data_IF_216761982291
#
_entry.id   IF_216761982291
#
_cell.length_a   1.000
_cell.length_b   1.000
_cell.length_c   1.000
_cell.angle_alpha   90.00
_cell.angle_beta   90.00
_cell.angle_gamma   90.00
#
_symmetry.space_group_name_H-M   'P 1'
#
loop_
_entity.id
_entity.type
_entity.pdbx_description
1 polymer ?
#
# COMPACT_ATOMS: atom_id res chain seq x y z
N UNK A 1 16.50 41.99 18.02
CA UNK A 1 16.74 40.51 18.11
C UNK A 1 16.71 40.48 16.39
N UNK A 2 17.71 39.69 15.99
CA UNK A 2 18.50 39.75 14.18
C UNK A 2 17.77 38.33 13.93
N UNK A 3 17.15 38.02 13.12
CA UNK A 3 17.29 36.76 12.48
C UNK A 3 18.39 36.78 11.58
N UNK A 4 19.67 35.99 11.68
CA UNK A 4 20.70 35.97 10.61
C UNK A 4 20.22 35.14 9.05
N UNK A 5 20.33 36.10 7.90
CA UNK A 5 19.90 35.83 7.04
C UNK A 5 21.31 34.86 5.97
N UNK A 6 21.51 33.60 5.99
CA UNK A 6 22.36 33.09 5.48
C UNK A 6 23.17 33.70 4.02
N UNK A 7 22.73 34.56 3.60
CA UNK A 7 23.68 35.02 2.27
C UNK A 7 24.69 34.13 2.06
N UNK A 8 24.94 32.91 1.10
CA UNK A 8 25.88 32.45 1.10
C UNK A 8 26.09 33.28 -0.43
N UNK A 9 26.73 33.59 -0.69
CA UNK A 9 26.71 34.54 -2.23
C UNK A 9 28.33 33.46 -2.84
N UNK A 10 27.76 32.64 -3.70
CA UNK A 10 28.98 31.70 -4.12
C UNK A 10 29.31 32.73 -4.90
N UNK A 11 31.26 32.80 -4.72
CA UNK A 11 32.06 33.18 -5.47
C UNK A 11 32.42 31.85 -6.15
N UNK A 12 32.00 31.87 -7.23
CA UNK A 12 32.11 30.74 -8.56
C UNK A 12 33.22 31.49 -9.31
N UNK A 13 34.47 31.09 -9.02
CA UNK A 13 35.68 30.77 -9.84
C UNK A 13 35.48 29.75 -11.35
N UNK A 14 35.15 30.44 -12.18
CA UNK A 14 35.47 29.83 -13.81
C UNK A 14 36.88 28.72 -13.09
N UNK A 15 37.00 27.76 -13.12
CA UNK A 15 38.37 27.16 -13.13
C UNK A 15 38.04 26.76 -14.82
N UNK A 16 39.02 27.80 -15.79
CA UNK A 16 39.49 27.09 -16.94
C UNK A 16 40.68 26.57 -17.27
N UNK A 17 40.98 25.35 -17.93
CA UNK A 17 41.71 24.72 -17.42
C UNK A 17 42.40 24.89 -19.08
N UNK A 18 42.83 26.59 -19.05
CA UNK A 18 43.95 26.83 -20.25
C UNK A 18 44.43 28.66 -20.13
N UNK A 19 45.20 28.99 -20.30
CA UNK A 19 46.18 29.95 -19.52
C UNK A 19 45.90 31.21 -20.13
N UNK A 20 44.70 31.30 -20.89
CA UNK A 20 43.91 32.94 -21.31
C UNK A 20 42.60 33.09 -21.13
N UNK A 21 42.35 33.81 -20.38
CA UNK A 21 41.07 34.59 -19.86
C UNK A 21 40.53 35.41 -21.02
N UNK A 22 39.55 35.41 -21.46
CA UNK A 22 38.77 35.97 -22.59
C UNK A 22 37.18 35.91 -21.74
N UNK A 23 36.33 37.44 -22.11
CA UNK A 23 34.88 38.02 -20.97
C UNK A 23 34.46 37.22 -22.13
N UNK A 24 33.73 36.20 -21.85
CA UNK A 24 32.48 35.65 -22.23
C UNK A 24 31.28 35.44 -21.68
N UNK A 25 30.34 36.16 -21.86
CA UNK A 25 29.48 36.65 -20.84
C UNK A 25 28.13 35.91 -20.79
N UNK A 26 29.05 34.08 -20.52
CA UNK A 26 27.83 33.22 -20.00
C UNK A 26 28.56 32.14 -18.84
N UNK A 27 27.82 32.47 -18.00
CA UNK A 27 28.31 32.09 -16.91
C UNK A 27 27.56 30.28 -17.12
N UNK A 28 27.97 29.92 -17.55
CA UNK A 28 27.86 28.06 -17.01
C UNK A 28 27.53 27.37 -16.35
N UNK A 29 26.51 27.47 -15.36
CA UNK A 29 26.07 26.71 -14.23
C UNK A 29 26.57 25.49 -14.20
N UNK A 30 27.76 25.35 -13.63
CA UNK A 30 27.88 23.98 -13.89
C UNK A 30 26.95 22.82 -12.93
N UNK A 31 26.19 21.90 -13.18
CA UNK A 31 25.55 20.73 -12.03
C UNK A 31 25.99 19.60 -11.99
N UNK A 32 27.02 19.43 -10.97
CA UNK A 32 27.92 18.45 -10.55
C UNK A 32 27.61 18.42 -8.94
N UNK A 33 27.52 17.18 -8.13
CA UNK A 33 27.65 17.13 -7.20
C UNK A 33 29.03 17.47 -6.77
N UNK A 34 29.00 18.01 -5.23
CA UNK A 34 29.57 18.88 -4.31
C UNK A 34 30.73 17.75 -3.88
N UNK A 35 29.64 16.44 -3.72
CA UNK A 35 30.86 15.40 -2.54
C UNK A 35 30.74 14.23 -3.92
N UNK A 36 31.35 13.45 -3.74
CA UNK A 36 32.07 12.08 -4.34
C UNK A 36 30.70 11.27 -4.21
N UNK A 37 30.37 10.43 -5.24
CA UNK A 37 28.84 9.94 -6.03
C UNK A 37 29.42 8.46 -4.57
N UNK A 38 28.43 7.49 -3.63
CA UNK A 38 29.24 6.57 -2.88
C UNK A 38 29.45 5.23 -3.92
N UNK A 39 28.42 5.46 -5.55
CA UNK A 39 28.59 4.09 -5.94
C UNK A 39 29.66 4.82 -7.21
N UNK A 40 30.51 5.61 -7.00
CA UNK A 40 31.84 5.87 -8.25
C UNK A 40 32.62 4.39 -8.22
N UNK A 41 32.70 3.77 -7.27
CA UNK A 41 33.42 2.12 -7.45
C UNK A 41 32.64 1.31 -8.03
N UNK A 42 31.29 1.29 -8.77
CA UNK A 42 30.94 0.05 -9.34
C UNK A 42 30.54 0.65 -10.83
N UNK A 43 31.13 2.46 -10.99
CA UNK A 43 30.56 3.21 -11.83
C UNK A 43 32.04 3.54 -12.72
N UNK A 44 33.28 2.78 -12.70
CA UNK A 44 34.62 3.25 -12.91
C UNK A 44 34.85 4.40 -13.89
N UNK A 45 34.31 3.56 -15.07
CA UNK A 45 33.96 4.29 -16.33
C UNK A 45 33.34 6.20 -16.28
N UNK A 46 32.19 6.39 -15.68
CA UNK A 46 31.86 7.09 -15.22
C UNK A 46 32.22 8.49 -14.12
N UNK A 47 32.08 9.58 -14.57
CA UNK A 47 32.48 10.62 -13.31
C UNK A 47 31.92 11.05 -11.88
N UNK A 48 32.47 10.61 -11.05
CA UNK A 48 31.71 10.66 -9.43
C UNK A 48 31.43 11.44 -8.85
N UNK A 49 31.30 12.83 -9.49
CA UNK A 49 30.51 13.67 -10.03
C UNK A 49 29.44 14.15 -11.09
N UNK A 50 29.30 13.08 -11.59
CA UNK A 50 28.49 13.37 -12.91
C UNK A 50 27.23 12.97 -12.53
N UNK A 51 26.05 14.23 -12.90
CA UNK A 51 24.95 13.64 -12.67
C UNK A 51 23.30 13.54 -13.51
N UNK A 52 22.77 12.23 -13.15
CA UNK A 52 22.55 11.57 -14.13
C UNK A 52 23.48 11.00 -15.45
N UNK A 53 24.31 10.62 -15.10
CA UNK A 53 25.68 10.02 -16.25
C UNK A 53 25.90 11.44 -17.28
N UNK A 54 25.26 12.49 -17.02
CA UNK A 54 25.78 14.07 -18.10
C UNK A 54 24.36 13.66 -19.38
N UNK A 55 23.65 12.58 -19.15
CA UNK A 55 22.38 12.25 -20.15
C UNK A 55 20.93 12.62 -19.18
N UNK A 56 21.13 14.07 -18.99
CA UNK A 56 20.13 15.00 -18.47
C UNK A 56 18.87 15.06 -19.17
N UNK A 57 18.34 14.46 -20.27
CA UNK A 57 17.57 14.77 -20.95
C UNK A 57 16.69 13.49 -21.23
N UNK A 58 17.21 12.62 -21.71
CA UNK A 58 16.89 11.23 -21.59
C UNK A 58 17.33 10.11 -20.45
N UNK A 59 18.49 10.43 -19.88
CA UNK A 59 18.37 9.66 -18.15
C UNK A 59 17.68 10.37 -17.49
N UNK A 60 17.89 9.48 -16.09
CA UNK A 60 16.79 9.77 -15.16
C UNK A 60 17.68 8.74 -13.63
N UNK A 61 18.23 10.14 -12.99
CA UNK A 61 18.80 9.64 -12.01
C UNK A 61 17.67 8.61 -11.36
N UNK A 62 18.33 7.54 -11.16
CA UNK A 62 17.25 6.71 -9.95
C UNK A 62 17.09 6.52 -8.39
N UNK A 63 17.71 7.53 -8.09
CA UNK A 63 17.22 7.60 -6.55
C UNK A 63 15.81 7.77 -6.66
N UNK A 64 15.01 6.66 -6.15
CA UNK A 64 13.68 6.84 -6.31
C UNK A 64 13.13 6.02 -7.52
N UNK A 65 13.09 4.53 -7.31
CA UNK A 65 12.42 3.99 -7.51
C UNK A 65 11.19 2.89 -6.72
N UNK A 66 10.72 3.68 -6.26
CA UNK A 66 9.76 3.31 -4.84
C UNK A 66 8.67 2.78 -5.70
N UNK A 67 8.59 1.78 -7.01
CA UNK A 67 7.33 0.86 -6.84
C UNK A 67 6.79 0.20 -5.98
N UNK A 68 5.52 0.35 -5.72
CA UNK A 68 5.03 -0.41 -4.64
C UNK A 68 3.64 -1.14 -5.09
N UNK A 69 3.17 -2.01 -4.69
CA UNK A 69 2.05 -2.58 -5.12
C UNK A 69 0.85 -2.56 -3.77
N UNK A 70 0.02 -1.83 -3.50
CA UNK A 70 -1.30 -1.58 -2.52
C UNK A 70 -2.13 -2.54 -2.83
N UNK A 71 -2.23 -3.37 -1.65
CA UNK A 71 -3.17 -4.52 -1.81
C UNK A 71 -4.89 -4.09 -0.76
N UNK A 72 -5.52 -4.14 -0.62
CA UNK A 72 -6.64 -4.68 0.10
C UNK A 72 -7.21 -5.93 -0.38
N UNK A 73 -7.59 -7.05 0.74
CA UNK A 73 -8.52 -7.89 0.72
C UNK A 73 -9.66 -8.40 2.16
N UNK A 74 -10.52 -8.97 1.58
CA UNK A 74 -11.81 -9.19 2.10
C UNK A 74 -11.95 -10.48 2.26
N UNK A 75 -11.57 -11.26 3.40
CA UNK A 75 -11.95 -13.07 3.33
C UNK A 75 -13.08 -13.11 4.52
N UNK A 76 -13.34 -14.23 4.50
CA UNK A 76 -14.20 -15.12 5.55
C UNK A 76 -13.71 -16.01 5.78
N UNK A 77 -12.92 -16.06 7.17
CA UNK A 77 -11.56 -17.15 7.82
C UNK A 77 -12.73 -18.46 8.76
N UNK A 78 -13.87 -18.54 7.89
CA UNK A 78 -14.64 -19.95 8.43
C UNK A 78 -14.56 -21.29 7.42
N UNK A 79 -15.12 -22.48 7.86
CA UNK A 79 -15.38 -23.32 6.89
C UNK A 79 -16.54 -23.06 6.14
N UNK A 80 -17.34 -22.42 6.91
CA UNK A 80 -18.56 -22.23 6.43
C UNK A 80 -19.48 -20.30 7.20
N UNK A 81 -19.86 -19.97 6.59
CA UNK A 81 -20.62 -18.68 7.24
C UNK A 81 -22.55 -18.48 6.64
N UNK A 82 -23.01 -17.83 7.38
CA UNK A 82 -24.50 -17.72 7.31
C UNK A 82 -25.06 -17.41 6.30
N UNK A 83 -25.93 -18.48 5.58
CA UNK A 83 -26.62 -18.80 4.88
C UNK A 83 -26.34 -20.10 4.00
N UNK A 84 -25.41 -20.61 4.36
CA UNK A 84 -24.82 -21.80 3.76
C UNK A 84 -23.68 -21.73 3.21
N UNK A 85 -22.79 -20.64 2.73
CA UNK A 85 -21.88 -19.89 2.24
C UNK A 85 -20.50 -21.22 2.71
N UNK A 86 -19.37 -21.55 2.02
CA UNK A 86 -18.50 -21.97 2.39
C UNK A 86 -17.28 -20.39 2.39
N UNK A 87 -16.66 -21.04 3.60
CA UNK A 87 -15.57 -19.47 3.79
C UNK A 87 -14.43 -20.05 3.35
N UNK A 88 -13.36 -19.17 3.95
CA UNK A 88 -11.67 -19.33 3.26
C UNK A 88 -11.42 -20.12 4.20
N UNK A 89 -12.02 -20.70 4.53
CA UNK A 89 -10.89 -22.01 5.91
C UNK A 89 -11.18 -21.47 7.18
N UNK A 90 -11.38 -22.22 8.18
CA UNK A 90 -11.14 -22.24 9.59
C UNK A 90 -9.67 -21.65 9.84
N UNK A 91 -8.42 -21.89 9.47
CA UNK A 91 -7.09 -21.81 9.41
C UNK A 91 -6.57 -20.46 8.55
N UNK A 92 -7.13 -19.59 8.14
CA UNK A 92 -7.26 -18.41 7.21
C UNK A 92 -6.87 -17.42 8.70
N UNK A 93 -5.33 -17.06 8.18
CA UNK A 93 -4.81 -16.21 9.35
C UNK A 93 -4.56 -14.95 8.76
N UNK A 94 -4.29 -13.74 8.96
CA UNK A 94 -3.88 -12.36 8.41
C UNK A 94 -2.07 -12.42 7.46
N UNK A 95 -2.56 -11.94 6.66
CA UNK A 95 -0.90 -11.96 5.96
C UNK A 95 0.18 -13.48 5.59
N UNK A 96 -1.45 -14.55 5.39
CA UNK A 96 -1.23 -15.65 4.77
C UNK A 96 -1.29 -15.30 3.03
N UNK A 97 -0.34 -15.89 2.26
CA UNK A 97 -0.38 -15.92 0.69
C UNK A 97 -1.54 -15.72 0.14
N UNK A 98 -2.15 -14.96 -0.74
CA UNK A 98 -3.06 -14.83 -1.42
C UNK A 98 -3.18 -15.17 -2.95
N UNK A 99 -3.85 -16.36 -2.93
CA UNK A 99 -4.35 -17.49 -3.84
C UNK A 99 -5.56 -16.67 -4.89
N UNK A 100 -5.04 -15.59 -6.14
CA UNK A 100 -5.78 -15.23 -6.95
C UNK A 100 -6.21 -16.35 -7.74
N UNK A 101 -7.43 -16.47 -8.64
CA UNK A 101 -7.43 -17.60 -9.80
C UNK A 101 -7.76 -19.17 -9.91
N UNK A 102 -7.41 -19.60 -8.37
CA UNK A 102 -7.49 -20.79 -8.25
C UNK A 102 -8.71 -21.27 -8.36
N UNK A 103 -9.52 -22.26 -9.21
CA UNK A 103 -10.85 -22.34 -8.41
C UNK A 103 -11.01 -23.35 -7.19
N UNK A 104 -12.09 -22.82 -6.23
CA UNK A 104 -12.03 -22.77 -4.89
C UNK A 104 -10.80 -23.35 -4.12
N UNK A 105 -9.72 -22.59 -4.37
CA UNK A 105 -8.35 -22.61 -3.69
C UNK A 105 -8.15 -21.55 -3.51
N UNK A 106 -9.24 -20.52 -3.80
CA UNK A 106 -8.83 -19.00 -3.56
C UNK A 106 -9.09 -18.70 -2.03
N UNK A 107 -8.66 -18.11 -0.91
CA UNK A 107 -8.59 -18.21 0.33
C UNK A 107 -9.10 -16.37 0.58
N UNK A 108 -9.88 -15.69 -0.25
CA UNK A 108 -10.68 -14.51 0.10
C UNK A 108 -11.66 -14.46 -1.08
N UNK A 109 -12.42 -13.45 -0.47
CA UNK A 109 -13.74 -12.96 -1.20
C UNK A 109 -13.27 -12.15 -1.99
N UNK A 110 -13.52 -11.30 -2.15
CA UNK A 110 -12.91 -10.07 -3.30
C UNK A 110 -11.69 -9.01 -2.44
N UNK A 111 -10.82 -8.33 -4.15
CA UNK A 111 -9.76 -8.38 -3.46
C UNK A 111 -8.96 -6.71 -4.46
N UNK A 112 -8.30 -6.37 -4.14
CA UNK A 112 -7.90 -4.83 -4.89
C UNK A 112 -6.53 -4.93 -4.73
N UNK A 113 -5.66 -4.54 -6.22
CA UNK A 113 -4.04 -4.29 -6.61
C UNK A 113 -3.88 -3.31 -7.27
N UNK A 114 -3.28 -2.33 -6.52
CA UNK A 114 -3.23 -1.21 -7.58
C UNK A 114 -1.44 -0.53 -7.27
N UNK A 115 -0.66 -0.92 -8.29
CA UNK A 115 0.87 -0.49 -8.75
C UNK A 115 0.86 0.75 -8.49
N UNK A 116 1.92 1.24 -8.08
CA UNK A 116 2.24 2.91 -7.77
C UNK A 116 3.73 3.15 -8.38
N UNK A 117 4.07 4.01 -8.96
CA UNK A 117 5.50 4.30 -8.86
C UNK A 117 5.55 6.22 -8.45
N UNK A 118 6.07 5.99 -6.88
CA UNK A 118 6.12 6.87 -6.04
C UNK A 118 6.48 8.07 -6.52
N UNK A 119 7.71 7.91 -7.31
CA UNK A 119 8.67 8.70 -8.11
C UNK A 119 8.08 10.00 -8.81
N UNK A 120 7.46 9.06 -9.81
CA UNK A 120 6.69 10.19 -10.64
C UNK A 120 5.85 10.12 -10.72
N UNK A 121 4.95 9.98 -9.08
CA UNK A 121 3.47 9.73 -9.05
C UNK A 121 2.66 9.30 -9.90
N UNK A 122 2.54 7.94 -10.12
CA UNK A 122 2.00 7.35 -11.13
C UNK A 122 1.50 5.78 -11.03
N UNK A 123 -0.30 5.68 -11.60
CA UNK A 123 -0.59 4.62 -11.29
C UNK A 123 -0.10 3.92 -12.19
N UNK A 124 0.44 3.03 -11.97
CA UNK A 124 0.93 1.74 -13.21
C UNK A 124 0.27 0.79 -13.63
N UNK A 125 -0.52 0.45 -12.88
CA UNK A 125 -1.72 -0.86 -13.09
C UNK A 125 -2.67 -0.96 -12.00
N UNK A 126 -3.97 -1.48 -12.23
CA UNK A 126 -4.69 -2.03 -11.09
C UNK A 126 -5.54 -2.99 -11.71
N UNK A 127 -5.75 -3.95 -10.35
CA UNK A 127 -6.44 -4.76 -10.66
C UNK A 127 -7.73 -5.34 -9.63
N UNK A 128 -8.80 -5.76 -10.10
CA UNK A 128 -9.86 -6.15 -8.96
C UNK A 128 -9.73 -7.75 -9.01
N UNK A 129 -9.83 -8.45 -8.13
CA UNK A 129 -9.80 -9.66 -8.11
C UNK A 129 -11.39 -10.57 -7.32
N UNK A 130 -11.99 -10.84 -7.98
CA UNK A 130 -13.05 -12.02 -7.64
C UNK A 130 -12.88 -13.39 -7.32
N UNK A 131 -13.82 -13.95 -6.55
CA UNK A 131 -12.73 -15.16 -6.08
C UNK A 131 -14.17 -16.40 -6.67
N UNK A 132 -13.72 -17.81 -6.59
CA UNK A 132 -15.21 -18.53 -6.47
C UNK A 132 -15.83 -18.58 -5.54
N UNK A 133 -17.03 -18.85 -5.01
CA UNK A 133 -18.04 -18.87 -4.35
C UNK A 133 -18.81 -20.23 -4.16
N UNK A 134 -19.07 -21.21 -3.71
CA UNK A 134 -19.91 -22.00 -3.70
C UNK A 134 -21.15 -22.35 -2.43
N UNK A 135 -22.19 -22.34 -2.54
CA UNK A 135 -23.39 -22.45 -1.38
C UNK A 135 -23.63 -23.79 -1.35
N UNK A 136 -24.05 -24.42 0.28
CA UNK A 136 -23.75 -25.60 0.06
C UNK A 136 -22.91 -26.67 -1.20
N UNK A 137 -23.62 -28.08 -1.34
CA UNK A 137 -23.55 -28.56 -2.55
C UNK A 137 -23.95 -27.96 -3.99
N UNK A 138 -23.76 -26.96 -4.21
CA UNK A 138 -24.04 -26.78 -5.53
C UNK A 138 -23.11 -26.66 -6.43
N UNK A 139 -23.04 -26.41 -7.42
CA UNK A 139 -22.26 -25.95 -8.78
C UNK A 139 -21.73 -25.06 -8.11
N UNK A 140 -20.05 -24.25 -8.09
CA UNK A 140 -19.76 -23.35 -8.00
C UNK A 140 -19.62 -22.31 -9.18
N UNK A 141 -19.83 -20.75 -8.33
CA UNK A 141 -19.84 -19.71 -9.33
C UNK A 141 -18.84 -18.75 -9.32
N UNK A 142 -18.47 -18.17 -9.83
CA UNK A 142 -17.61 -16.75 -10.05
C UNK A 142 -18.20 -15.69 -9.39
N UNK A 143 -17.47 -15.13 -8.51
CA UNK A 143 -18.29 -13.58 -8.01
C UNK A 143 -17.93 -12.77 -8.40
N UNK A 144 -17.68 -11.77 -9.16
CA UNK A 144 -16.84 -10.58 -9.96
C UNK A 144 -16.29 -9.53 -8.41
N UNK A 145 -15.41 -8.85 -9.03
CA UNK A 145 -15.00 -7.60 -7.85
C UNK A 145 -14.68 -6.52 -9.26
N UNK A 146 -15.13 -5.36 -8.76
CA UNK A 146 -14.58 -4.53 -9.66
C UNK A 146 -14.55 -2.83 -8.69
N UNK A 147 -13.88 -2.30 -9.49
CA UNK A 147 -13.57 -0.69 -8.93
C UNK A 147 -15.01 0.56 -9.18
N UNK A 148 -15.87 0.51 -8.74
CA UNK A 148 -16.79 1.17 -9.13
C UNK A 148 -16.64 2.58 -9.76
N UNK A 149 -15.70 3.39 -9.01
CA UNK A 149 -15.47 4.96 -9.52
C UNK A 149 -13.65 4.87 -10.07
N UNK A 150 -13.32 3.56 -10.29
CA UNK A 150 -11.99 3.22 -10.80
C UNK A 150 -11.17 3.49 -9.76
N UNK A 151 -9.72 3.67 -9.72
CA UNK A 151 -8.84 4.06 -8.90
C UNK A 151 -8.26 5.22 -9.09
N UNK A 152 -8.05 6.34 -8.08
CA UNK A 152 -7.63 7.64 -8.56
C UNK A 152 -6.21 7.90 -7.83
N UNK A 153 -5.41 8.05 -8.46
CA UNK A 153 -3.81 8.30 -7.85
C UNK A 153 -3.34 9.67 -8.43
N UNK A 154 -3.46 10.51 -7.45
CA UNK A 154 -3.06 12.06 -7.79
C UNK A 154 -2.05 12.72 -6.07
N UNK A 155 -1.01 13.43 -6.87
CA UNK A 155 -0.08 14.13 -5.75
C UNK A 155 -0.13 13.03 -4.61
N UNK A 156 -0.09 11.51 -4.41
CA UNK A 156 0.17 10.83 -3.66
C UNK A 156 -0.93 10.23 -3.00
N UNK A 157 -2.51 10.64 -3.11
CA UNK A 157 -3.33 10.16 -2.59
C UNK A 157 -3.61 9.36 -3.42
N UNK A 158 -3.97 8.33 -2.65
CA UNK A 158 -5.01 6.92 -3.79
C UNK A 158 -6.28 6.94 -2.88
N UNK A 159 -6.82 6.59 -3.80
CA UNK A 159 -8.41 6.17 -3.14
C UNK A 159 -9.25 5.13 -3.86
N UNK A 160 -10.02 4.10 -3.85
CA UNK A 160 -10.58 3.33 -4.66
C UNK A 160 -11.92 3.07 -3.80
N UNK A 161 -13.00 2.83 -4.67
CA UNK A 161 -14.16 1.96 -4.34
C UNK A 161 -14.00 0.35 -4.47
N UNK A 162 -13.87 -0.15 -3.77
CA UNK A 162 -13.57 -1.79 -4.28
C UNK A 162 -14.87 -2.15 -4.10
N UNK A 163 -15.52 -3.21 -4.61
CA UNK A 163 -17.07 -4.07 -4.59
C UNK A 163 -17.22 -5.38 -5.11
N UNK A 164 -17.42 -6.21 -4.96
CA UNK A 164 -18.19 -7.53 -5.18
C UNK A 164 -19.16 -8.47 -4.71
N UNK A 165 -20.06 -8.67 -5.86
CA UNK A 165 -20.92 -9.62 -5.75
C UNK A 165 -21.25 -10.73 -5.44
N UNK A 166 -22.40 -11.41 -5.42
CA UNK A 166 -22.04 -12.98 -4.95
C UNK A 166 -23.19 -13.65 -5.99
N UNK A 167 -22.83 -14.04 -6.95
CA UNK A 167 -23.54 -14.92 -8.09
C UNK A 167 -23.78 -15.98 -7.29
N UNK A 168 -24.27 -17.09 -6.37
CA UNK A 168 -23.85 -17.77 -5.90
C UNK A 168 -26.07 -18.40 -6.01
N UNK A 169 -26.66 -17.05 -5.77
CA UNK A 169 -28.08 -17.44 -4.85
C UNK A 169 -28.69 -17.17 -5.88
N UNK A 170 -30.13 -18.11 -5.33
CA UNK A 170 -31.37 -18.28 -5.87
C UNK A 170 -32.18 -17.52 -5.59
N UNK A 171 -31.70 -16.23 -5.38
CA UNK A 171 -32.69 -14.88 -5.91
C UNK A 171 -31.12 -13.68 -6.31
N UNK A 172 -31.14 -13.94 -7.65
CA UNK A 172 -29.71 -13.16 -7.97
C UNK A 172 -29.60 -11.91 -8.22
N UNK A 173 -30.84 -11.04 -7.43
CA UNK A 173 -31.03 -9.93 -7.48
C UNK A 173 -31.28 -8.98 -5.97
N UNK A 174 -30.43 -9.90 -4.89
CA UNK A 174 -30.90 -9.28 -3.46
C UNK A 174 -29.38 -9.29 -2.29
N UNK A 175 -28.61 -10.27 -2.86
CA UNK A 175 -27.26 -10.00 -1.64
C UNK A 175 -26.54 -8.69 -2.13
N UNK A 176 -26.62 -7.99 -0.91
CA UNK A 176 -25.88 -6.96 -0.94
C UNK A 176 -24.72 -7.27 -1.36
N UNK A 177 -23.68 -6.17 -1.73
CA UNK A 177 -22.09 -6.31 -2.35
C UNK A 177 -21.20 -5.82 -0.93
N UNK A 178 -19.97 -6.59 -1.30
CA UNK A 178 -19.09 -6.51 -0.01
C UNK A 178 -18.10 -4.98 -0.87
N UNK A 179 -18.48 -4.10 0.15
CA UNK A 179 -18.17 -2.56 -0.28
C UNK A 179 -16.48 -2.41 0.66
N UNK A 180 -15.57 -1.79 0.15
CA UNK A 180 -14.11 -1.25 0.76
C UNK A 180 -14.34 -0.17 -0.03
N UNK A 181 -13.94 0.60 0.57
CA UNK A 181 -13.93 2.06 0.43
C UNK A 181 -12.24 2.39 0.80
N UNK A 182 -11.12 2.28 0.62
CA UNK A 182 -9.93 2.56 0.42
C UNK A 182 -9.66 4.45 0.20
N UNK A 183 -8.74 4.69 1.01
CA UNK A 183 -7.91 6.35 0.94
C UNK A 183 -6.52 6.19 1.82
N UNK A 184 -5.90 6.67 1.25
CA UNK A 184 -4.29 6.59 1.68
C UNK A 184 -3.78 7.54 0.86
N UNK A 185 -2.44 8.37 1.67
CA UNK A 185 -1.80 9.30 1.19
C UNK A 185 -0.32 8.74 1.71
N UNK A 186 0.25 9.11 0.56
CA UNK A 186 2.01 9.42 0.34
C UNK A 186 2.56 10.63 0.51
N UNK A 187 3.28 10.96 1.40
CA UNK A 187 4.03 12.29 1.27
C UNK A 187 5.33 11.89 1.48
N UNK A 188 6.38 12.15 0.44
CA UNK A 188 7.73 12.00 0.65
C UNK A 188 8.48 13.01 1.91
N UNK A 189 9.29 12.17 2.48
CA UNK A 189 10.22 13.68 3.97
C UNK A 189 11.08 13.41 2.94
N UNK A 190 12.29 13.53 3.81
CA UNK A 190 13.60 13.79 3.91
C UNK A 190 14.01 12.05 3.38
N UNK A 191 15.24 12.66 2.40
CA UNK A 191 15.85 10.91 2.11
C UNK A 191 14.83 10.03 1.38
N UNK A 192 14.84 8.70 1.98
CA UNK A 192 14.13 7.53 1.38
C UNK A 192 12.90 7.30 2.44
N UNK A 193 12.28 8.29 2.99
CA UNK A 193 10.95 7.80 3.76
C UNK A 193 10.09 8.70 3.72
N UNK A 194 8.92 7.84 3.34
CA UNK A 194 7.18 8.18 3.27
C UNK A 194 6.77 8.20 4.35
N UNK A 195 6.01 9.38 4.43
CA UNK A 195 5.20 9.71 5.50
C UNK A 195 3.49 8.66 5.03
N UNK A 196 3.16 7.69 5.60
CA UNK A 196 2.49 7.10 5.01
C UNK A 196 0.88 7.42 5.76
N UNK A 197 -0.29 8.01 5.27
CA UNK A 197 -1.44 7.83 6.32
C UNK A 197 -3.02 7.51 5.27
N UNK A 198 -4.08 6.68 5.78
CA UNK A 198 -5.09 6.29 5.42
C UNK A 198 -6.32 5.76 6.28
N UNK A 199 -7.33 5.50 5.81
CA UNK A 199 -7.89 4.79 6.50
C UNK A 199 -8.99 3.70 5.35
N UNK A 200 -9.57 2.70 5.80
CA UNK A 200 -10.46 1.88 5.21
C UNK A 200 -12.04 1.61 6.20
N UNK A 201 -12.41 2.28 4.79
CA UNK A 201 -14.20 1.86 5.53
C UNK A 201 -14.91 0.73 4.57
N UNK A 202 -16.14 0.29 4.95
CA UNK A 202 -17.14 -0.68 4.24
C UNK A 202 -18.13 -1.55 4.98
N UNK A 203 -18.55 -2.26 4.83
CA UNK A 203 -19.68 -3.08 5.40
C UNK A 203 -18.85 -3.91 6.65
N UNK A 204 -17.14 -4.27 6.91
CA UNK A 204 -17.02 -4.96 8.58
C UNK A 204 -17.55 -6.28 8.24
N UNK A 205 -18.50 -6.84 7.20
CA UNK A 205 -18.00 -8.54 6.91
C UNK A 205 -17.61 -8.45 5.31
N UNK A 206 -16.58 -9.72 5.11
CA UNK A 206 -15.71 -9.95 5.96
C UNK A 206 -15.26 -9.42 6.27
N UNK A 207 -13.41 -9.85 7.19
CA UNK A 207 -12.41 -9.51 7.38
C UNK A 207 -11.57 -9.06 6.83
N UNK A 208 -11.10 -7.93 7.17
CA UNK A 208 -10.03 -7.67 5.47
C UNK A 208 -8.63 -7.28 6.14
N UNK A 209 -8.14 -7.02 5.18
CA UNK A 209 -6.68 -7.17 5.56
C UNK A 209 -5.89 -5.95 4.46
N UNK A 210 -5.37 -5.12 4.92
CA UNK A 210 -4.57 -4.29 4.29
C UNK A 210 -2.85 -4.11 3.90
N UNK A 211 -2.12 -3.94 3.01
CA UNK A 211 -0.76 -4.06 2.73
C UNK A 211 -0.34 -3.51 1.68
N UNK A 212 1.40 -3.20 1.70
CA UNK A 212 2.23 -2.86 0.73
C UNK A 212 3.11 -4.04 0.01
N UNK A 213 3.33 -4.46 -1.18
CA UNK A 213 4.35 -5.11 -1.62
C UNK A 213 5.91 -4.11 -2.06
N UNK A 214 5.93 -3.94 -1.92
CA UNK A 214 7.82 -3.81 -2.52
C UNK A 214 8.03 -4.06 -3.60
N UNK A 215 9.26 -3.85 -4.61
CA UNK A 215 9.39 -4.46 -5.50
C UNK A 215 10.12 -5.98 -5.32
N UNK A 216 10.63 -6.01 -4.49
CA UNK A 216 11.00 -7.25 -4.14
C UNK A 216 10.10 -8.68 -3.80
N UNK A 217 8.95 -7.86 -3.08
CA UNK A 217 7.48 -8.67 -3.17
C UNK A 217 7.85 -8.38 -1.64
N UNK A 218 8.43 -8.12 -0.83
CA UNK A 218 8.47 -8.25 1.19
C UNK A 218 7.00 -7.28 1.38
N UNK A 219 6.21 -7.82 2.33
CA UNK A 219 4.81 -7.44 2.76
C UNK A 219 5.32 -6.14 3.92
N UNK A 220 4.39 -5.17 3.70
CA UNK A 220 4.47 -4.63 4.76
C UNK A 220 2.66 -4.13 5.00
N UNK A 221 2.67 -4.39 6.52
CA UNK A 221 0.86 -4.37 7.02
C UNK A 221 0.67 -2.26 7.24
N UNK A 222 -0.61 -2.32 6.45
CA UNK A 222 -1.30 -0.81 6.73
C UNK A 222 -1.95 -1.57 8.20
N UNK A 223 -3.09 -2.28 7.83
CA UNK A 223 -3.90 -2.70 9.04
C UNK A 223 -4.72 -3.85 8.64
N UNK A 224 -5.63 -3.85 9.87
CA UNK A 224 -6.21 -5.29 9.48
C UNK A 224 -7.87 -4.86 10.10
N UNK A 225 -8.84 -5.83 9.91
CA UNK A 225 -9.92 -5.68 11.04
C UNK A 225 -10.72 -7.16 10.74
N UNK A 226 -11.22 -7.41 11.58
CA UNK A 226 -12.26 -8.94 11.97
C UNK A 226 -13.85 -8.21 11.36
N UNK A 227 -14.76 -9.62 11.52
CA UNK A 227 -15.79 -8.65 10.99
C UNK A 227 -16.71 -8.60 12.09
N UNK A 228 -18.25 -8.05 12.15
CA UNK A 228 -18.46 -7.11 12.90
C UNK A 228 -19.00 -8.14 14.30
N UNK A 229 -19.65 -9.02 13.43
CA UNK A 229 -20.01 -10.17 13.74
C UNK A 229 -19.43 -11.37 13.22
N UNK A 230 -18.92 -12.44 14.71
CA UNK A 230 -18.67 -13.83 14.19
C UNK A 230 -20.14 -14.21 13.83
N UNK A 231 -20.06 -14.19 11.91
CA UNK A 231 -21.86 -14.68 11.52
C UNK A 231 -21.48 -16.12 11.73
N UNK A 232 -21.94 -16.37 12.60
CA UNK A 232 -21.80 -17.89 13.16
C UNK A 232 -23.44 -18.35 12.51
N UNK A 233 -23.13 -19.51 11.76
CA UNK A 233 -24.36 -20.41 11.47
C UNK A 233 -25.90 -20.07 11.25
N UNK A 234 -26.37 -18.55 11.21
CA UNK A 234 -27.51 -18.12 10.86
C UNK A 234 -27.75 -17.68 9.80
N UNK A 235 -28.94 -18.13 9.08
CA UNK A 235 -29.32 -17.94 7.85
C UNK A 235 -29.30 -16.66 7.41
N UNK A 236 -29.18 -15.84 7.33
CA UNK A 236 -29.63 -14.53 7.39
C UNK A 236 -28.04 -13.39 7.44
N UNK A 237 -27.36 -14.58 7.70
CA UNK A 237 -25.90 -13.64 8.60
C UNK A 237 -25.10 -12.55 7.68
N UNK A 238 -24.76 -12.72 6.04
CA UNK A 238 -24.37 -11.91 5.46
C UNK A 238 -25.03 -10.56 4.83
N UNK A 239 -26.82 -10.95 4.86
CA UNK A 239 -27.36 -10.09 5.25
C UNK A 239 -27.87 -9.28 5.57
N UNK A 240 -27.56 -9.19 6.87
CA UNK A 240 -27.74 -8.00 7.81
C UNK A 240 -26.44 -7.44 8.03
N UNK A 241 -24.99 -7.40 7.44
CA UNK A 241 -23.83 -6.78 7.82
C UNK A 241 -23.33 -6.26 6.22
N UNK A 242 -23.62 -6.49 5.23
CA UNK A 242 -24.04 -5.80 3.69
C UNK A 242 -24.58 -4.79 3.58
N UNK A 243 -25.15 -4.36 4.29
CA UNK A 243 -26.27 -3.37 4.44
C UNK A 243 -25.83 -1.83 3.76
N UNK A 244 -25.81 -1.81 1.99
CA UNK A 244 -26.17 -0.39 2.30
C UNK A 244 -24.17 -0.14 1.21
N UNK A 245 -23.77 1.08 1.24
CA UNK A 245 -22.48 1.54 0.15
C UNK A 245 -21.39 1.33 1.34
N UNK A 246 -21.76 0.34 1.92
CA UNK A 246 -20.53 0.88 3.60
C UNK A 246 -20.40 1.96 3.98
N UNK A 247 -19.05 1.75 5.00
CA UNK A 247 -19.12 3.39 5.94
C UNK A 247 -18.66 3.04 6.89
N UNK A 248 -18.25 1.76 7.89
CA UNK A 248 -18.15 1.41 9.06
C UNK A 248 -16.35 1.78 8.89
N UNK A 249 -15.53 1.83 10.16
CA UNK A 249 -14.21 2.07 9.76
C UNK A 249 -13.50 0.50 10.35
N UNK A 250 -13.07 0.50 9.61
CA UNK A 250 -12.07 -0.98 9.50
C UNK A 250 -10.87 -0.51 9.93
N UNK A 251 -10.29 0.43 9.13
CA UNK A 251 -8.67 0.58 9.60
C UNK A 251 -8.41 1.94 9.58
N UNK A 252 -7.24 2.47 10.30
CA UNK A 252 -6.80 3.38 10.11
C UNK A 252 -5.67 3.13 10.68
N UNK A 253 -4.57 4.24 9.79
CA UNK A 253 -3.11 4.35 10.05
C UNK A 253 -2.26 5.36 9.57
N UNK A 254 -1.34 5.86 10.29
CA UNK A 254 -0.53 6.45 10.42
C UNK A 254 1.00 6.40 10.73
N UNK A 255 1.67 5.85 10.03
CA UNK A 255 3.18 6.13 10.17
C UNK A 255 4.45 5.82 8.91
N UNK A 256 5.88 6.20 9.58
CA UNK A 256 6.68 7.08 8.38
C UNK A 256 7.17 5.41 7.85
N UNK A 257 7.46 4.96 6.44
CA UNK A 257 8.21 3.96 5.82
C UNK A 257 9.58 4.54 5.52
N UNK A 258 10.56 3.94 5.86
CA UNK A 258 11.60 4.12 5.20
C UNK A 258 12.20 3.36 4.47
N UNK A 259 12.98 3.34 3.20
CA UNK A 259 12.82 1.98 2.24
C UNK A 259 14.50 1.91 2.25
N UNK A 260 15.33 1.02 1.82
CA UNK A 260 16.59 1.31 1.77
C UNK A 260 17.51 1.59 0.04
N UNK A 261 18.25 1.30 -0.11
CA UNK A 261 19.12 1.93 -1.35
C UNK A 261 18.62 1.17 -2.55
N UNK A 262 17.80 -0.01 -2.40
CA UNK A 262 17.48 -1.20 -3.48
C UNK A 262 16.34 -1.06 -3.38
N UNK A 263 15.76 0.27 -2.90
CA UNK A 263 13.94 0.46 -3.10
C UNK A 263 12.82 -0.48 -2.22
N UNK A 264 13.71 -1.35 -1.41
CA UNK A 264 12.89 -2.21 -0.60
C UNK A 264 12.66 -1.92 0.70
N UNK A 265 11.39 -2.59 1.46
CA UNK A 265 11.08 -1.72 3.06
C UNK A 265 12.19 -2.43 3.61
N UNK A 266 12.80 -0.98 4.55
CA UNK A 266 13.63 -0.87 5.53
C UNK A 266 13.51 -1.05 6.92
N UNK A 267 12.44 -0.15 7.23
CA UNK A 267 11.50 -0.59 8.43
C UNK A 267 10.54 0.66 8.57
N UNK A 268 9.69 0.48 9.53
CA UNK A 268 8.70 1.42 10.04
C UNK A 268 9.08 2.18 10.86
N UNK A 269 9.06 3.81 11.01
CA UNK A 269 9.36 4.87 12.03
C UNK A 269 7.84 5.36 12.48
N UNK A 270 8.01 5.59 13.76
CA UNK A 270 6.79 6.05 14.57
C UNK A 270 7.31 7.63 15.07
N UNK A 271 6.40 8.34 15.01
CA UNK A 271 7.11 9.80 15.51
C UNK A 271 7.42 9.59 16.77
N UNK A 272 7.17 8.54 18.07
CA UNK A 272 7.71 9.05 18.91
C UNK A 272 9.30 8.32 19.14
N UNK A 273 9.48 8.02 17.96
CA UNK A 273 10.88 7.74 17.48
C UNK A 273 11.15 5.47 17.83
N UNK A 274 10.11 5.18 17.82
CA UNK A 274 10.23 3.61 17.80
C UNK A 274 10.34 3.25 16.56
N UNK A 275 11.09 2.52 16.20
CA UNK A 275 11.44 1.82 14.99
C UNK A 275 11.35 0.54 15.07
N UNK A 276 10.72 -0.13 13.94
CA UNK A 276 10.30 -1.38 13.71
C UNK A 276 10.84 -1.64 12.27
N UNK A 277 12.05 -3.11 12.43
CA UNK A 277 12.25 -3.77 11.46
C UNK A 277 10.66 -4.39 10.49
N UNK A 278 10.55 -4.70 9.44
CA UNK A 278 9.67 -5.09 8.76
C UNK A 278 8.87 -6.66 9.23
N UNK A 279 9.36 -7.26 9.73
CA UNK A 279 8.92 -8.69 10.25
C UNK A 279 8.65 -8.22 11.50
N UNK A 280 9.07 -7.41 12.55
CA UNK A 280 8.45 -7.28 13.79
C UNK A 280 7.57 -6.39 13.34
N UNK A 281 7.67 -5.80 12.51
CA UNK A 281 6.07 -4.76 12.35
C UNK A 281 4.99 -5.79 11.43
N UNK A 282 5.25 -6.32 10.88
CA UNK A 282 3.87 -7.53 10.24
C UNK A 282 3.69 -8.19 11.39
N UNK A 283 4.92 -9.25 12.67
CA UNK A 283 3.60 -9.83 13.67
C UNK A 283 3.00 -9.07 14.72
N UNK A 284 2.98 -7.99 14.59
CA UNK A 284 1.97 -7.56 15.33
C UNK A 284 0.33 -7.53 14.49
N UNK A 285 0.38 -7.45 13.40
CA UNK A 285 -1.14 -8.13 12.83
C UNK A 285 -1.68 -9.41 12.54
N UNK A 286 -0.19 -10.42 12.59
CA UNK A 286 -0.19 -11.92 11.93
C UNK A 286 -0.66 -12.22 13.23
N UNK A 287 -0.62 -11.89 14.39
CA UNK A 287 -0.62 -12.32 15.67
C UNK A 287 -2.33 -12.75 16.35
N UNK A 288 -2.94 -11.65 15.29
CA UNK A 288 -4.57 -11.31 15.45
C UNK A 288 -4.89 -11.75 15.19
N UNK A 289 -6.59 -12.54 15.63
CA UNK A 289 -6.89 -13.34 14.89
C UNK A 289 -8.29 -12.93 14.29
N UNK A 290 -8.46 -13.68 12.70
CA UNK A 290 -9.30 -12.23 11.68
C UNK A 290 -10.81 -12.97 12.15
N UNK A 291 -11.11 -14.15 13.07
CA UNK A 291 -12.49 -14.16 13.36
C UNK A 291 -12.78 -13.46 14.52
N UNK A 292 -12.27 -12.53 15.24
CA UNK A 292 -12.68 -11.99 16.05
C UNK A 292 -13.17 -10.44 15.78
N UNK A 293 -14.15 -10.33 16.58
CA UNK A 293 -15.27 -9.22 16.21
C UNK A 293 -14.38 -7.78 16.88
N UNK A 294 -13.68 -7.68 17.66
CA UNK A 294 -13.03 -6.89 18.54
C UNK A 294 -11.60 -6.18 17.71
N UNK A 295 -11.08 -7.42 16.77
CA UNK A 295 -10.01 -7.04 16.08
C UNK A 295 -10.26 -5.87 14.77
N UNK A 296 -9.29 -4.99 15.11
CA UNK A 296 -9.24 -3.36 13.90
C UNK A 296 -8.74 -2.80 14.57
N UNK A 297 -7.37 -2.76 13.64
CA UNK A 297 -6.46 -1.61 13.99
C UNK A 297 -6.37 -0.30 13.51
N UNK A 298 -6.22 0.25 14.85
CA UNK A 298 -6.15 1.56 14.55
C UNK A 298 -4.41 1.92 14.77
N UNK A 299 -3.53 2.19 14.04
CA UNK A 299 -2.05 2.39 13.88
C UNK A 299 -2.00 3.98 13.54
N UNK A 300 -1.66 4.38 14.86
CA UNK A 300 -1.27 5.79 14.94
C UNK A 300 0.26 5.93 15.03
N UNK A 301 0.72 7.50 15.28
CA UNK A 301 1.97 7.30 14.72
C UNK A 301 3.11 7.42 15.63
N UNK A 302 2.15 6.59 17.41
CA UNK A 302 2.49 6.59 18.68
C UNK A 302 2.63 4.91 18.97
N UNK A 303 1.74 4.04 18.11
CA UNK A 303 1.56 3.16 18.13
C UNK A 303 0.42 2.22 17.44
N UNK A 304 0.18 1.10 17.59
CA UNK A 304 -0.78 0.15 17.22
C UNK A 304 -1.90 -0.54 18.09
N UNK A 305 -3.03 -0.15 18.03
CA UNK A 305 -4.04 -0.04 18.97
C UNK A 305 -5.09 -1.16 18.31
N UNK A 306 -5.34 -2.09 19.22
CA UNK A 306 -6.26 -3.06 18.57
C UNK A 306 -7.52 -3.23 19.36
N UNK A 307 -8.24 -3.00 18.63
CA UNK A 307 -9.59 -2.96 19.85
C UNK A 307 -11.10 -1.72 18.61
N UNK A 308 -11.88 -1.77 18.39
CA UNK A 308 -13.14 -1.64 17.82
C UNK A 308 -13.95 -0.82 18.74
N UNK A 309 -13.23 -0.23 19.69
CA UNK A 309 -13.70 1.05 20.75
C UNK A 309 -12.98 1.80 20.99
#
# INVERSE_FOLDING_TARGET
MGCLKLTYTPKMEVVHRTSKTTPSGEGKRVQRWISVDPLSKQYPWNSPYAFSENRVIDSKELEGLEKISVHNYSFAPFNSFGGGYHGDGSNRKFGNKVNPASKLKENFRIGGEVKLDLATNKKIAEHAYGAWSQWLNTSPDFSDSQFEDGVNFKNGNLSFHLSGNNDEFLIPSGTPDIDVHFKMNFNKLEGNIFQVSGEVLGDRFPSNESYLTDQSGNKLFLGVSGPDNAVGDGFFGPFTELGGDGGEKMQKFSFKIKFDKDNNFDKVILNNGASYPIKEWNSIFTKLDPKNENTGTNVSSDGVKNGHK
#
